data_IF_148191811420
#
_entry.id   IF_148191811420
#
_cell.length_a   1.000
_cell.length_b   1.000
_cell.length_c   1.000
_cell.angle_alpha   90.00
_cell.angle_beta   90.00
_cell.angle_gamma   90.00
#
_symmetry.space_group_name_H-M   'P 1'
#
loop_
_entity.id
_entity.type
_entity.pdbx_description
1 polymer ?
#
# COMPACT_ATOMS: atom_id res chain seq x y z
N UNK A 1 61.94 -37.60 3.97
CA UNK A 1 61.26 -36.21 4.32
C UNK A 1 59.67 -36.32 3.27
N UNK A 2 59.03 -36.04 4.32
CA UNK A 2 57.60 -35.83 3.51
C UNK A 2 56.61 -35.27 4.50
N UNK A 3 56.54 -33.79 4.28
CA UNK A 3 55.65 -32.80 5.22
C UNK A 3 54.52 -33.27 5.57
N UNK A 4 54.14 -33.48 6.79
CA UNK A 4 52.98 -32.82 7.64
C UNK A 4 51.93 -31.46 7.45
N UNK A 5 51.34 -31.77 6.92
CA UNK A 5 50.01 -30.08 6.49
C UNK A 5 49.08 -30.45 7.55
N UNK A 6 49.27 -29.27 7.56
CA UNK A 6 48.45 -28.42 9.03
C UNK A 6 46.61 -28.29 9.01
N UNK A 7 46.51 -28.21 9.85
CA UNK A 7 44.80 -28.50 10.76
C UNK A 7 44.38 -27.35 10.26
N UNK A 8 42.58 -28.36 10.29
CA UNK A 8 41.69 -27.33 9.18
C UNK A 8 40.48 -27.36 10.38
N UNK A 9 40.55 -25.99 11.42
CA UNK A 9 39.52 -25.50 11.96
C UNK A 9 38.29 -24.54 11.36
N UNK A 10 37.69 -25.14 10.96
CA UNK A 10 36.39 -24.34 9.95
C UNK A 10 35.92 -23.13 10.29
N UNK A 11 36.28 -22.22 9.36
CA UNK A 11 35.55 -21.27 9.35
C UNK A 11 34.14 -20.94 8.70
N UNK A 12 33.19 -21.50 9.64
CA UNK A 12 31.81 -21.33 9.33
C UNK A 12 31.07 -20.32 8.92
N UNK A 13 31.42 -19.77 7.48
CA UNK A 13 30.86 -18.38 6.97
C UNK A 13 29.58 -18.71 6.64
N UNK A 14 28.72 -17.94 7.48
CA UNK A 14 27.47 -17.66 7.51
C UNK A 14 26.93 -16.42 6.17
N UNK A 15 26.42 -17.38 5.12
CA UNK A 15 26.21 -16.15 4.16
C UNK A 15 24.66 -15.69 4.92
N UNK A 16 24.55 -14.12 5.21
CA UNK A 16 23.34 -14.18 4.96
C UNK A 16 22.29 -13.52 3.86
N UNK A 17 21.95 -14.69 3.56
CA UNK A 17 21.12 -14.08 2.02
C UNK A 17 20.18 -12.64 2.72
N UNK A 18 20.38 -11.43 2.37
CA UNK A 18 19.38 -10.28 2.08
C UNK A 18 18.50 -10.38 1.08
N UNK A 19 17.11 -10.97 1.45
CA UNK A 19 16.10 -10.97 0.60
C UNK A 19 15.63 -9.73 0.46
N UNK A 20 15.50 -9.15 -0.87
CA UNK A 20 15.11 -8.43 -1.82
C UNK A 20 13.54 -8.29 -0.94
N UNK A 21 13.49 -6.97 -0.11
CA UNK A 21 11.71 -6.22 -0.09
C UNK A 21 11.65 -5.56 -1.03
N UNK A 22 10.97 -7.01 -1.84
CA UNK A 22 9.89 -6.25 -2.81
C UNK A 22 8.26 -6.08 -1.83
N UNK A 23 8.26 -4.88 -2.45
CA UNK A 23 6.79 -4.64 -1.50
C UNK A 23 6.20 -5.71 -1.48
N UNK A 24 5.73 -6.42 -0.28
CA UNK A 24 4.63 -7.71 -0.15
C UNK A 24 3.29 -7.16 -0.68
N UNK A 25 3.12 -7.73 -1.84
CA UNK A 25 2.13 -7.61 -2.41
C UNK A 25 1.00 -8.78 -1.26
N UNK A 26 0.55 -8.58 -0.75
CA UNK A 26 -0.26 -9.54 0.29
C UNK A 26 -1.93 -9.72 -0.18
N UNK A 27 -2.50 -9.87 0.93
CA UNK A 27 -3.83 -9.88 0.13
C UNK A 27 -4.40 -8.73 0.13
N UNK A 28 -5.12 -8.58 -0.84
CA UNK A 28 -6.12 -7.34 -1.17
C UNK A 28 -7.42 -7.44 -1.02
N UNK A 29 -8.05 -6.46 -0.22
CA UNK A 29 -10.00 -6.95 0.07
C UNK A 29 -10.52 -6.34 -0.74
N UNK A 30 -11.36 -7.08 -1.74
CA UNK A 30 -12.31 -6.60 -2.72
C UNK A 30 -13.27 -5.51 -1.65
N UNK A 31 -12.96 -4.38 -2.27
CA UNK A 31 -14.13 -2.80 -1.85
C UNK A 31 -15.03 -2.26 -2.97
N UNK A 32 -16.40 -2.03 -2.84
CA UNK A 32 -17.27 -1.43 -3.41
C UNK A 32 -16.93 0.23 -3.52
N UNK A 33 -16.15 0.60 -2.68
CA UNK A 33 -16.02 1.67 -1.73
C UNK A 33 -14.59 2.09 -1.24
N UNK A 34 -14.29 2.98 -0.83
CA UNK A 34 -12.86 3.57 -0.50
C UNK A 34 -13.50 3.50 1.23
N UNK A 35 -14.02 3.83 1.57
CA UNK A 35 -14.52 4.11 3.37
C UNK A 35 -14.09 3.04 3.90
N UNK A 36 -14.48 1.36 3.70
CA UNK A 36 -13.87 0.72 4.29
C UNK A 36 -12.55 0.26 4.54
N UNK A 37 -11.59 0.80 3.62
CA UNK A 37 -10.35 0.62 3.41
C UNK A 37 -9.63 1.75 4.42
N UNK A 38 -10.49 2.86 4.13
CA UNK A 38 -9.87 4.08 4.96
C UNK A 38 -10.04 3.66 6.85
N UNK A 39 -11.14 3.55 7.00
CA UNK A 39 -11.46 2.66 8.38
C UNK A 39 -9.94 1.49 8.64
N UNK A 40 -10.41 0.49 7.62
CA UNK A 40 -8.93 -0.66 8.21
C UNK A 40 -8.19 0.23 8.51
N UNK A 41 -7.52 0.97 7.36
CA UNK A 41 -5.87 1.67 7.79
C UNK A 41 -5.77 2.12 9.65
N UNK A 42 -7.17 2.95 9.83
CA UNK A 42 -7.31 3.53 11.08
C UNK A 42 -7.06 2.56 12.02
N UNK A 43 -7.56 1.46 11.82
CA UNK A 43 -7.46 0.22 12.62
C UNK A 43 -6.41 -0.62 12.67
N UNK A 44 -5.79 -0.97 11.80
CA UNK A 44 -4.79 -1.76 11.80
C UNK A 44 -3.16 -1.17 12.41
N UNK A 45 -2.55 -1.55 13.10
CA UNK A 45 -1.54 -1.84 13.75
C UNK A 45 -0.92 -0.99 13.08
N UNK A 46 0.02 -1.03 12.13
CA UNK A 46 1.22 -0.63 10.69
C UNK A 46 0.02 0.44 10.12
N UNK A 47 -0.85 0.81 10.74
CA UNK A 47 -1.83 1.75 9.99
C UNK A 47 -1.74 1.45 8.33
N UNK A 48 -1.95 0.28 8.04
CA UNK A 48 -1.81 0.42 6.13
C UNK A 48 -3.40 -0.61 6.23
N UNK A 49 -3.96 -0.66 5.21
CA UNK A 49 -5.33 -1.20 4.36
C UNK A 49 -4.80 -1.32 2.75
N UNK A 50 -5.34 -2.24 2.57
CA UNK A 50 -4.63 -2.52 0.66
C UNK A 50 -6.15 -3.49 0.10
N UNK A 51 -6.58 -3.29 -0.90
CA UNK A 51 -7.79 -3.80 -1.46
C UNK A 51 -7.38 -3.26 -3.44
N UNK A 52 -8.96 -3.99 -3.62
CA UNK A 52 -9.06 -3.86 -4.89
C UNK A 52 -10.59 -3.54 -5.36
N UNK A 53 -10.88 -2.36 -5.91
CA UNK A 53 -11.86 -1.69 -6.28
C UNK A 53 -13.07 -3.11 -7.28
N UNK A 54 -13.97 -3.05 -6.92
CA UNK A 54 -15.14 -3.64 -7.61
C UNK A 54 -16.34 -3.27 -7.34
N UNK A 55 -17.36 -3.77 -8.08
CA UNK A 55 -18.98 -3.52 -8.37
C UNK A 55 -18.92 -2.15 -9.57
N UNK A 56 -19.36 -1.27 -9.38
CA UNK A 56 -20.40 -0.82 -10.56
C UNK A 56 -19.49 0.57 -10.66
N UNK A 57 -18.55 0.81 -9.64
CA UNK A 57 -17.34 2.48 -9.70
C UNK A 57 -16.10 1.40 -10.69
N UNK A 58 -15.57 0.62 -10.61
CA UNK A 58 -14.39 -0.27 -10.52
C UNK A 58 -15.22 -0.67 -12.56
N UNK A 59 -16.33 -1.07 -12.48
CA UNK A 59 -16.86 -1.25 -14.23
C UNK A 59 -16.58 -0.07 -15.17
N UNK A 60 -17.51 1.13 -14.29
CA UNK A 60 -17.40 2.63 -14.41
C UNK A 60 -15.87 2.69 -15.15
N UNK A 61 -14.97 2.75 -14.24
CA UNK A 61 -13.60 3.42 -14.23
C UNK A 61 -13.02 2.49 -15.38
N UNK A 62 -13.15 1.22 -15.26
CA UNK A 62 -12.29 0.41 -16.36
C UNK A 62 -12.74 0.36 -18.15
N UNK A 63 -14.44 0.53 -17.46
CA UNK A 63 -15.03 1.07 -19.30
C UNK A 63 -14.16 2.53 -19.78
N UNK A 64 -14.26 3.63 -18.91
CA UNK A 64 -13.39 5.00 -19.27
C UNK A 64 -12.14 4.87 -19.96
N UNK A 65 -11.16 4.18 -18.81
CA UNK A 65 -10.09 3.43 -19.37
C UNK A 65 -9.84 2.53 -20.45
N UNK A 66 -10.84 1.86 -20.54
CA UNK A 66 -10.46 0.50 -21.56
C UNK A 66 -9.83 -0.55 -21.17
N UNK A 67 -9.56 -0.53 -20.10
CA UNK A 67 -8.96 -2.07 -19.62
C UNK A 67 -9.48 -2.87 -18.70
N UNK A 68 -8.93 -3.90 -18.12
CA UNK A 68 -9.68 -4.35 -17.40
C UNK A 68 -8.68 -5.41 -16.35
N UNK A 69 -7.42 -4.84 -16.20
CA UNK A 69 -6.87 -4.68 -15.46
C UNK A 69 -7.16 -4.00 -13.84
N UNK A 70 -7.06 -4.78 -12.80
CA UNK A 70 -7.92 -4.72 -11.36
C UNK A 70 -7.08 -2.76 -10.89
N UNK A 71 -7.91 -2.11 -10.54
CA UNK A 71 -7.75 -1.24 -10.01
C UNK A 71 -7.67 -1.49 -8.88
N UNK A 72 -6.01 -1.24 -8.32
CA UNK A 72 -5.51 -1.65 -6.54
C UNK A 72 -5.78 -0.14 -6.24
N UNK A 73 -5.78 -0.06 -4.37
CA UNK A 73 -6.25 1.14 -3.73
C UNK A 73 -5.24 0.27 -2.37
N UNK A 74 -4.16 1.02 -2.12
CA UNK A 74 -3.72 1.17 -0.94
C UNK A 74 -3.83 2.63 -0.37
N UNK A 75 -4.19 1.73 1.12
CA UNK A 75 -3.79 3.07 2.25
C UNK A 75 -3.01 2.73 3.03
N UNK A 76 -2.56 4.16 3.50
CA UNK A 76 -1.43 4.30 4.63
C UNK A 76 -1.63 5.34 5.09
N UNK A 77 -1.54 5.48 6.69
CA UNK A 77 -1.20 6.39 7.82
C UNK A 77 -0.08 7.65 7.72
N UNK A 78 -0.30 8.56 7.11
CA UNK A 78 0.92 9.64 7.22
C UNK A 78 0.98 10.06 8.60
N UNK A 79 -0.16 10.56 9.22
CA UNK A 79 0.08 11.34 10.61
C UNK A 79 -1.51 10.59 11.40
N UNK A 80 -0.84 9.69 12.87
CA UNK A 80 -2.24 10.17 13.67
C UNK A 80 -2.43 11.29 14.30
N UNK A 81 -3.79 12.01 14.88
CA UNK A 81 -3.78 13.08 15.30
C UNK A 81 -4.33 12.86 17.05
N UNK A 82 -4.07 14.21 17.58
CA UNK A 82 -4.68 13.71 19.02
C UNK A 82 -6.01 13.41 19.38
N UNK A 83 -7.01 13.46 18.12
CA UNK A 83 -8.64 13.37 18.37
C UNK A 83 -8.31 11.29 18.28
N UNK A 84 -8.61 10.55 18.97
CA UNK A 84 -8.72 9.06 19.06
C UNK A 84 -9.69 9.30 17.68
N UNK A 85 -9.29 8.10 16.95
CA UNK A 85 -9.63 7.55 15.83
C UNK A 85 -9.60 7.87 14.32
N UNK A 86 -8.77 9.34 14.08
CA UNK A 86 -8.29 10.28 13.60
C UNK A 86 -7.00 10.11 12.85
N UNK A 87 -7.28 10.44 11.58
CA UNK A 87 -5.63 10.45 10.93
C UNK A 87 -5.34 11.34 10.05
N UNK A 88 -4.41 12.15 9.06
CA UNK A 88 -3.74 12.03 8.04
C UNK A 88 -3.66 10.75 7.17
N UNK A 89 -4.88 10.14 6.12
CA UNK A 89 -4.07 9.22 5.53
C UNK A 89 -4.01 9.28 3.88
N UNK A 90 -2.93 9.14 3.33
CA UNK A 90 -2.37 8.41 1.87
C UNK A 90 -3.45 7.54 1.55
N UNK A 91 -3.78 7.83 -0.07
CA UNK A 91 -4.39 6.92 -0.50
C UNK A 91 -4.16 6.63 -2.14
N UNK A 92 -3.08 5.86 -2.42
CA UNK A 92 -2.28 5.26 -3.84
C UNK A 92 -3.79 4.64 -4.55
N UNK A 93 -3.67 5.18 -5.43
CA UNK A 93 -4.78 4.45 -6.49
C UNK A 93 -3.99 3.72 -8.18
N UNK A 94 -3.65 2.86 -8.41
CA UNK A 94 -3.12 2.09 -9.57
C UNK A 94 -3.76 1.24 -9.96
N UNK A 95 -3.67 1.11 -11.70
CA UNK A 95 -4.27 0.54 -12.93
C UNK A 95 -3.49 0.56 -13.98
N UNK A 96 -3.20 -0.63 -14.59
CA UNK A 96 -2.22 -1.23 -15.50
C UNK A 96 -2.97 -0.91 -16.64
N UNK A 97 -2.45 -0.98 -18.05
CA UNK A 97 -3.06 -1.61 -19.09
C UNK A 97 -4.09 -0.37 -19.41
N UNK A 98 -3.68 1.37 -18.95
CA UNK A 98 -5.12 2.26 -18.96
C UNK A 98 -4.39 3.06 -20.29
N UNK A 99 -5.66 2.67 -21.40
CA UNK A 99 -5.93 3.61 -22.56
C UNK A 99 -6.91 5.41 -22.06
N UNK A 100 -5.73 5.97 -21.94
CA UNK A 100 -6.65 7.87 -21.75
C UNK A 100 -7.79 8.47 -22.77
N UNK A 101 -7.36 7.45 -24.35
CA UNK A 101 -8.04 7.47 -25.31
C UNK A 101 -8.02 6.79 -26.07
N UNK A 102 -9.19 6.70 -27.04
CA UNK A 102 -8.71 5.16 -27.98
C UNK A 102 -7.72 4.94 -28.89
N UNK A 103 -7.06 5.80 -29.19
CA UNK A 103 -5.55 5.75 -29.64
C UNK A 103 -4.24 5.66 -29.23
N UNK A 104 -4.82 5.68 -27.74
CA UNK A 104 -3.47 5.91 -26.87
C UNK A 104 -2.96 4.29 -26.66
N UNK A 105 -1.36 4.41 -26.49
CA UNK A 105 -1.15 3.11 -26.21
C UNK A 105 -1.18 2.74 -24.51
N UNK A 106 -1.58 2.22 -24.66
CA UNK A 106 -1.91 1.12 -23.19
C UNK A 106 -0.41 1.80 -21.97
N UNK A 107 -0.60 1.90 -20.72
CA UNK A 107 0.36 2.37 -19.95
C UNK A 107 -0.15 2.15 -18.47
N UNK A 108 0.57 2.62 -17.71
CA UNK A 108 0.11 2.38 -16.27
C UNK A 108 -0.51 3.76 -15.79
N UNK A 109 -1.34 3.55 -14.69
CA UNK A 109 -2.02 5.11 -14.32
C UNK A 109 -1.70 5.01 -12.81
N UNK A 110 -1.57 6.21 -12.03
CA UNK A 110 -0.84 6.21 -10.67
C UNK A 110 -2.00 7.43 -10.43
N UNK A 111 -3.02 7.41 -9.51
CA UNK A 111 -3.00 8.44 -8.60
C UNK A 111 -2.67 8.48 -7.01
N UNK A 112 -2.49 9.55 -6.21
CA UNK A 112 -2.09 9.53 -5.36
C UNK A 112 -3.30 10.66 -4.86
N UNK A 113 -3.58 10.74 -3.45
CA UNK A 113 -4.07 11.62 -2.52
C UNK A 113 -3.98 11.63 -0.92
N UNK A 114 -4.30 12.45 -0.38
CA UNK A 114 -4.64 12.49 1.02
C UNK A 114 -5.65 13.51 1.37
N UNK A 115 -6.09 12.82 2.72
CA UNK A 115 -6.77 13.32 3.41
C UNK A 115 -7.31 13.17 4.77
N UNK A 116 -7.49 14.26 5.48
CA UNK A 116 -8.20 14.16 7.17
C UNK A 116 -9.11 13.33 7.19
N UNK A 117 -9.23 12.57 7.69
CA UNK A 117 -10.20 11.22 8.05
C UNK A 117 -10.53 10.47 9.20
N UNK A 118 -11.49 10.42 10.14
CA UNK A 118 -12.10 9.76 11.44
C UNK A 118 -12.86 8.96 11.43
N UNK A 119 -12.89 7.43 11.75
CA UNK A 119 -13.54 6.42 11.84
C UNK A 119 -15.13 6.73 11.88
N UNK A 120 -15.33 7.72 12.18
CA UNK A 120 -16.96 8.04 11.87
C UNK A 120 -17.63 8.76 10.11
N UNK A 121 -16.49 8.79 9.52
CA UNK A 121 -16.28 9.73 7.69
C UNK A 121 -16.05 10.93 8.04
N UNK A 122 -15.99 11.79 8.89
CA UNK A 122 -15.80 12.99 9.27
C UNK A 122 -14.65 13.48 9.44
N UNK A 123 -14.44 14.78 8.98
CA UNK A 123 -12.73 15.74 9.49
C UNK A 123 -12.61 15.25 10.96
N UNK A 124 -11.15 15.42 11.30
CA UNK A 124 -10.91 16.31 12.34
C UNK A 124 -11.42 17.22 13.08
N UNK A 125 -11.72 17.69 14.28
CA UNK A 125 -11.93 18.72 14.90
C UNK A 125 -10.79 19.84 14.63
N UNK A 126 -10.07 18.91 14.87
CA UNK A 126 -8.40 19.63 15.14
C UNK A 126 -7.21 18.81 14.34
N UNK A 127 -6.44 19.30 13.76
CA UNK A 127 -5.17 19.19 12.71
C UNK A 127 -4.12 18.71 14.21
N UNK A 128 -4.35 19.30 15.30
CA UNK A 128 -3.02 18.93 16.61
C UNK A 128 -2.63 17.48 16.35
N UNK A 129 -1.35 17.49 16.41
CA UNK A 129 -0.94 15.70 16.44
C UNK A 129 -0.12 15.85 18.30
N UNK A 130 -0.16 14.52 18.33
CA UNK A 130 0.66 13.80 19.55
C UNK A 130 2.34 14.76 19.83
N UNK A 131 2.70 15.26 20.94
CA UNK A 131 4.23 15.55 21.07
C UNK A 131 4.99 13.85 19.99
N UNK A 132 5.86 14.47 19.25
CA UNK A 132 6.91 13.64 19.02
C UNK A 132 7.43 12.28 20.00
N UNK A 133 7.29 11.14 19.92
CA UNK A 133 7.74 9.81 20.84
C UNK A 133 9.05 9.65 20.26
#
# INVERSE_FOLDING_TARGET
MLKIGHLGIGFALLTQLAAPAGAADGPRTPVDQFAPLLRAALDAPDGTARGVLTGRLAAATSSRYRTRAPINIDVSTVVRYRQEGCARLRVDVSQQDVKLNPTAAPGPQHMRFELNYCRDGLPPRSLATGAPR
#
